data_IF_618743061281
#
_entry.id   IF_618743061281
#
_cell.length_a   1.000
_cell.length_b   1.000
_cell.length_c   1.000
_cell.angle_alpha   90.00
_cell.angle_beta   90.00
_cell.angle_gamma   90.00
#
_symmetry.space_group_name_H-M   'P 1'
#
loop_
_entity.id
_entity.type
_entity.pdbx_description
1 polymer ?
#
# COMPACT_ATOMS: atom_id res chain seq x y z
N UNK A 1 59.45 -59.01 -10.11
CA UNK A 1 58.07 -58.81 -9.27
C UNK A 1 57.67 -58.03 -8.62
N UNK A 2 57.03 -57.05 -9.60
CA UNK A 2 56.16 -55.46 -8.78
C UNK A 2 55.17 -55.36 -8.30
N UNK A 3 54.74 -55.05 -7.28
CA UNK A 3 54.14 -55.15 -6.23
C UNK A 3 52.84 -53.92 -6.34
N UNK A 4 51.77 -53.87 -7.16
CA UNK A 4 50.82 -53.23 -7.28
C UNK A 4 50.22 -53.25 -5.44
N UNK A 5 50.10 -51.60 -5.72
CA UNK A 5 49.24 -51.13 -4.32
C UNK A 5 47.78 -50.69 -4.19
N UNK A 6 47.19 -51.42 -3.40
CA UNK A 6 45.45 -51.26 -3.71
C UNK A 6 45.24 -49.57 -3.52
N UNK A 7 44.59 -48.69 -4.26
CA UNK A 7 44.00 -47.36 -4.18
C UNK A 7 42.74 -47.53 -3.58
N UNK A 8 42.91 -47.62 -2.68
CA UNK A 8 41.19 -47.01 -1.35
C UNK A 8 40.66 -45.95 -2.26
N UNK A 9 39.52 -45.98 -3.27
CA UNK A 9 38.65 -45.06 -3.30
C UNK A 9 37.98 -44.60 -2.04
N UNK A 10 37.86 -43.28 -1.41
CA UNK A 10 36.83 -43.14 -0.18
C UNK A 10 35.98 -42.30 -0.76
N UNK A 11 34.78 -43.00 -0.88
CA UNK A 11 33.33 -42.42 -1.79
C UNK A 11 32.66 -41.52 -0.18
N UNK A 12 32.85 -40.16 -0.50
CA UNK A 12 33.05 -39.59 0.48
C UNK A 12 31.11 -38.80 0.35
N UNK A 13 30.20 -39.47 1.46
CA UNK A 13 29.22 -39.28 1.33
C UNK A 13 28.65 -37.68 1.57
N UNK A 14 28.32 -36.92 0.65
CA UNK A 14 27.78 -36.01 1.13
C UNK A 14 26.42 -35.88 1.93
N UNK A 15 26.26 -35.96 2.58
CA UNK A 15 24.62 -36.02 3.74
C UNK A 15 24.49 -34.36 3.65
N UNK A 16 23.17 -33.99 2.50
CA UNK A 16 23.18 -33.18 2.44
C UNK A 16 21.90 -32.79 3.64
N UNK A 17 22.28 -31.28 4.68
CA UNK A 17 21.09 -30.96 5.68
C UNK A 17 20.31 -30.44 4.89
N UNK A 18 19.28 -30.69 5.87
CA UNK A 18 17.70 -29.94 5.16
C UNK A 18 17.84 -28.61 5.67
N UNK A 19 18.06 -27.63 4.42
CA UNK A 19 17.54 -26.28 4.64
C UNK A 19 16.78 -25.95 6.09
N UNK A 20 17.11 -25.38 6.67
CA UNK A 20 15.75 -25.11 8.48
C UNK A 20 15.77 -24.07 7.39
N UNK A 21 13.50 -24.82 7.46
CA UNK A 21 12.87 -23.66 7.14
C UNK A 21 13.03 -22.41 7.88
N UNK A 22 12.89 -21.38 7.63
CA UNK A 22 12.57 -20.06 8.56
C UNK A 22 11.23 -20.31 9.12
N UNK A 23 11.48 -19.66 10.37
CA UNK A 23 10.25 -19.80 11.07
C UNK A 23 8.80 -18.81 10.07
N UNK A 24 7.78 -19.27 10.58
CA UNK A 24 6.85 -18.91 9.99
C UNK A 24 6.92 -17.24 10.39
N UNK A 25 6.93 -16.75 9.34
CA UNK A 25 6.98 -14.83 10.39
C UNK A 25 5.80 -14.56 10.77
N UNK A 26 5.50 -14.76 12.52
CA UNK A 26 3.97 -13.88 12.63
C UNK A 26 3.37 -13.04 11.36
N UNK A 27 2.15 -13.64 10.67
CA UNK A 27 1.64 -12.18 10.13
C UNK A 27 0.81 -11.41 10.98
N UNK A 28 1.34 -9.92 11.25
CA UNK A 28 1.40 -8.87 12.11
C UNK A 28 -0.16 -8.43 11.53
N UNK A 29 -0.53 -8.50 10.73
CA UNK A 29 -2.19 -8.22 10.26
C UNK A 29 -3.58 -8.98 10.35
N UNK A 30 -3.11 -10.64 11.01
CA UNK A 30 -4.30 -10.83 11.29
C UNK A 30 -4.94 -10.48 12.86
N UNK A 31 -3.62 -9.36 13.35
CA UNK A 31 -4.29 -9.38 14.81
C UNK A 31 -5.14 -8.06 15.16
N UNK A 32 -5.21 -7.28 13.42
CA UNK A 32 -6.44 -6.30 13.29
C UNK A 32 -7.51 -6.91 12.57
N UNK A 33 -8.01 -8.32 12.40
CA UNK A 33 -9.19 -9.23 11.94
C UNK A 33 -10.13 -8.03 12.11
N UNK A 34 -10.69 -7.86 13.74
CA UNK A 34 -11.73 -6.84 14.31
C UNK A 34 -11.74 -5.57 13.12
N UNK A 35 -11.46 -4.83 13.65
CA UNK A 35 -10.94 -3.39 13.11
C UNK A 35 -11.06 -3.46 11.43
N UNK A 36 -10.56 -4.80 10.74
CA UNK A 36 -10.81 -4.63 9.53
C UNK A 36 -12.15 -5.28 9.01
N UNK A 37 -12.43 -5.93 9.72
CA UNK A 37 -13.81 -7.09 9.72
C UNK A 37 -14.95 -5.47 9.49
N UNK A 38 -15.10 -4.33 10.41
CA UNK A 38 -15.31 -3.91 11.29
C UNK A 38 -15.33 -2.68 9.80
N UNK A 39 -14.41 -2.06 9.20
CA UNK A 39 -13.95 -0.73 8.01
C UNK A 39 -14.29 -1.79 6.81
N UNK A 40 -14.07 -3.11 6.71
CA UNK A 40 -14.93 -3.89 5.34
C UNK A 40 -16.28 -3.45 5.65
N UNK A 41 -17.01 -4.01 6.29
CA UNK A 41 -18.20 -4.00 7.00
C UNK A 41 -18.98 -2.20 6.41
N UNK A 42 -18.61 -1.11 7.03
CA UNK A 42 -18.65 -0.17 6.92
C UNK A 42 -18.48 0.66 5.57
N UNK A 43 -17.67 0.38 5.14
CA UNK A 43 -17.19 0.81 3.38
C UNK A 43 -17.52 -0.12 2.48
N UNK A 44 -18.21 -1.58 2.58
CA UNK A 44 -17.92 -2.60 1.49
C UNK A 44 -16.58 -2.97 1.02
N UNK A 45 -15.94 -2.80 1.29
CA UNK A 45 -14.26 -2.83 0.83
C UNK A 45 -14.19 -4.47 1.26
N UNK A 46 -13.82 -5.86 0.14
CA UNK A 46 -13.52 -6.88 0.97
C UNK A 46 -12.12 -6.86 1.77
N UNK A 47 -12.30 -7.69 2.85
CA UNK A 47 -11.41 -7.99 4.03
C UNK A 47 -10.03 -8.29 3.43
N UNK A 48 -9.91 -9.10 2.58
CA UNK A 48 -8.91 -9.33 1.85
C UNK A 48 -7.78 -8.42 0.86
N UNK A 49 -8.70 -6.93 0.70
CA UNK A 49 -8.48 -6.11 0.46
C UNK A 49 -7.47 -4.88 0.99
N UNK A 50 -8.07 -4.81 2.10
CA UNK A 50 -7.83 -4.12 3.30
C UNK A 50 -6.01 -5.05 3.84
N UNK A 51 -6.44 -6.14 4.23
CA UNK A 51 -5.15 -7.10 4.50
C UNK A 51 -4.22 -6.86 3.53
N UNK A 52 -3.95 -7.05 2.55
CA UNK A 52 -3.21 -6.60 1.28
C UNK A 52 -2.60 -5.36 1.25
N UNK A 53 -3.44 -4.20 0.76
CA UNK A 53 -3.11 -2.83 1.79
C UNK A 53 -2.21 -2.68 2.99
N UNK A 54 -2.81 -2.87 4.09
CA UNK A 54 -2.21 -2.90 5.34
C UNK A 54 -0.56 -4.03 5.01
N UNK A 55 -0.35 -5.28 4.41
CA UNK A 55 0.75 -5.94 3.99
C UNK A 55 2.08 -5.38 3.71
N UNK A 56 1.18 -4.26 2.51
CA UNK A 56 2.22 -3.95 1.31
C UNK A 56 3.01 -2.46 2.82
N UNK A 57 1.71 -1.74 3.18
CA UNK A 57 2.32 -0.20 3.97
C UNK A 57 3.05 -0.48 5.16
N UNK A 58 2.26 -1.58 6.02
CA UNK A 58 3.36 -1.50 7.57
C UNK A 58 3.55 -2.79 7.74
N UNK A 59 3.13 -4.23 6.90
CA UNK A 59 3.15 -5.16 7.48
C UNK A 59 2.22 -5.27 8.72
N UNK A 60 1.20 -4.73 9.04
CA UNK A 60 0.61 -4.76 10.32
C UNK A 60 1.41 -3.77 11.60
N UNK A 61 1.96 -3.39 11.39
CA UNK A 61 3.17 -3.08 12.50
C UNK A 61 2.49 -1.76 12.92
N UNK A 62 2.56 -0.78 14.20
CA UNK A 62 2.04 -0.11 14.70
C UNK A 62 3.20 0.74 14.82
N UNK A 63 4.41 0.55 15.23
CA UNK A 63 5.96 1.12 15.65
C UNK A 63 6.86 0.51 14.93
N UNK A 64 8.24 1.75 14.61
CA UNK A 64 9.16 1.72 14.31
C UNK A 64 10.29 1.82 14.95
N UNK A 65 11.24 1.71 14.82
CA UNK A 65 12.88 2.07 15.62
C UNK A 65 12.03 2.66 16.83
N UNK A 66 11.16 2.24 17.96
CA UNK A 66 10.16 2.31 19.05
C UNK A 66 9.55 3.95 18.91
N UNK A 67 9.23 4.71 17.80
CA UNK A 67 8.50 5.36 17.39
C UNK A 67 6.95 4.95 16.09
N UNK A 68 6.01 5.11 16.53
CA UNK A 68 4.96 5.30 15.31
C UNK A 68 5.15 4.91 14.35
N UNK A 69 4.99 4.42 13.72
CA UNK A 69 5.20 3.80 12.26
C UNK A 69 4.77 5.06 11.31
N UNK A 70 6.03 6.35 10.79
CA UNK A 70 5.62 6.79 9.99
C UNK A 70 6.99 7.05 8.69
N UNK A 71 6.40 6.70 7.38
CA UNK A 71 7.29 7.00 6.75
C UNK A 71 8.58 8.08 6.47
N UNK A 72 8.99 7.83 5.43
CA UNK A 72 10.15 9.25 5.42
C UNK A 72 9.78 10.03 4.50
N UNK A 73 8.55 9.88 3.93
CA UNK A 73 7.47 10.95 2.72
C UNK A 73 6.59 11.89 3.80
N UNK A 74 6.42 11.27 5.06
CA UNK A 74 5.24 11.36 6.35
C UNK A 74 3.70 10.52 5.91
N UNK A 75 3.89 9.27 5.47
CA UNK A 75 2.78 8.65 5.69
C UNK A 75 2.79 8.02 6.97
N UNK A 76 1.32 7.90 7.49
CA UNK A 76 1.34 7.75 9.16
C UNK A 76 0.70 6.17 9.30
N UNK A 77 0.65 5.37 10.06
CA UNK A 77 -0.08 4.52 10.70
C UNK A 77 -0.01 2.97 10.00
N UNK A 78 -1.06 2.17 10.19
CA UNK A 78 -1.29 0.76 9.63
C UNK A 78 -1.13 0.83 8.14
N UNK A 79 -2.19 1.93 7.70
CA UNK A 79 -2.61 1.94 6.67
C UNK A 79 -2.00 2.96 5.64
N UNK A 80 -0.99 3.93 6.09
CA UNK A 80 0.29 4.48 5.55
C UNK A 80 -0.29 6.09 4.72
N UNK A 81 -1.23 6.39 6.06
CA UNK A 81 -2.31 7.85 4.91
C UNK A 81 -1.14 9.08 5.05
N UNK A 82 -0.92 9.85 4.11
CA UNK A 82 -0.65 11.35 3.63
C UNK A 82 -1.14 11.93 4.73
N UNK A 83 -0.73 13.08 5.38
CA UNK A 83 -1.42 13.83 6.41
C UNK A 83 -2.62 14.87 5.49
N UNK A 84 -2.60 15.10 4.69
CA UNK A 84 -3.98 15.77 3.38
C UNK A 84 -5.14 14.74 3.36
N UNK A 85 -4.77 13.47 3.35
CA UNK A 85 -5.43 12.47 2.74
C UNK A 85 -6.19 11.56 4.61
N UNK A 86 -5.36 11.81 5.46
CA UNK A 86 -5.87 11.80 6.85
C UNK A 86 -6.86 13.01 7.22
N UNK A 87 -6.17 14.02 6.97
CA UNK A 87 -7.52 15.34 7.77
C UNK A 87 -8.65 14.55 6.70
N UNK A 88 -8.54 14.84 5.32
CA UNK A 88 -9.69 14.45 4.78
C UNK A 88 -10.45 13.34 5.11
N UNK A 89 -9.93 11.84 5.16
CA UNK A 89 -10.75 10.96 5.64
C UNK A 89 -11.25 11.27 7.38
N UNK A 90 -10.51 11.68 7.71
CA UNK A 90 -11.17 11.99 10.01
C UNK A 90 -12.28 13.14 9.72
N UNK A 91 -12.09 14.23 9.18
CA UNK A 91 -13.37 14.96 8.89
C UNK A 91 -14.71 14.47 8.64
N UNK A 92 -14.22 13.63 6.88
CA UNK A 92 -15.28 12.89 5.88
C UNK A 92 -16.13 11.66 7.13
N UNK A 93 -15.34 11.24 8.06
CA UNK A 93 -16.15 10.08 8.63
C UNK A 93 -16.17 9.98 10.31
N UNK A 94 -15.85 11.35 10.22
CA UNK A 94 -15.60 11.66 12.32
C UNK A 94 -15.12 11.18 13.33
N UNK A 95 -13.62 11.18 12.27
CA UNK A 95 -13.06 10.07 13.33
C UNK A 95 -12.01 10.88 14.38
N UNK A 96 -11.00 10.14 14.70
CA UNK A 96 -9.96 10.55 15.88
C UNK A 96 -8.98 11.61 15.68
N UNK A 97 -8.15 12.22 16.20
CA UNK A 97 -6.77 13.21 15.91
C UNK A 97 -5.80 12.20 15.46
N UNK A 98 -5.31 11.74 16.42
CA UNK A 98 -4.19 10.40 16.54
C UNK A 98 -4.34 10.08 14.92
N UNK A 99 -3.66 9.83 13.95
CA UNK A 99 -3.23 9.35 12.91
C UNK A 99 -2.96 7.67 12.70
N UNK A 100 -2.04 7.69 14.46
CA UNK A 100 -1.69 6.69 14.38
C UNK A 100 -2.59 5.20 15.78
N UNK A 101 -4.00 5.99 15.74
CA UNK A 101 -4.78 5.45 16.19
C UNK A 101 -4.97 4.09 15.53
N UNK A 102 -4.64 2.84 16.02
CA UNK A 102 -4.80 1.67 14.71
C UNK A 102 -6.09 1.24 14.49
N UNK A 103 -7.31 1.75 15.09
CA UNK A 103 -8.98 1.43 15.09
C UNK A 103 -9.02 2.83 13.85
N UNK A 104 -8.79 4.18 14.12
CA UNK A 104 -9.20 5.21 13.06
C UNK A 104 -8.37 5.00 11.92
N UNK A 105 -6.93 4.54 11.62
CA UNK A 105 -6.26 4.42 10.69
C UNK A 105 -6.78 3.29 9.51
N UNK A 106 -7.16 2.61 10.47
CA UNK A 106 -7.94 1.29 9.84
C UNK A 106 -8.80 1.54 8.73
N UNK A 107 -10.09 2.63 9.26
CA UNK A 107 -11.25 3.18 8.87
C UNK A 107 -10.67 3.80 7.76
N UNK A 108 -9.60 5.34 7.96
CA UNK A 108 -9.61 6.25 7.22
C UNK A 108 -8.94 5.46 5.90
N UNK A 109 -8.22 4.43 6.07
CA UNK A 109 -7.54 3.60 4.77
C UNK A 109 -8.16 3.44 4.26
N UNK A 110 -9.44 2.34 4.68
CA UNK A 110 -10.19 1.75 3.85
C UNK A 110 -11.57 2.61 3.56
N UNK A 111 -11.30 3.92 4.05
CA UNK A 111 -12.51 4.77 3.44
C UNK A 111 -11.91 5.20 2.66
N UNK A 112 -10.62 5.69 2.35
CA UNK A 112 -9.74 6.19 1.16
C UNK A 112 -9.63 4.45 0.14
N UNK A 113 -9.51 3.58 0.24
CA UNK A 113 -9.82 2.39 -0.69
C UNK A 113 -10.67 2.72 -1.43
N UNK A 114 -11.49 2.59 -0.80
CA UNK A 114 -12.98 2.90 -1.15
C UNK A 114 -13.50 3.70 -2.59
N UNK A 115 -12.82 4.97 -2.05
CA UNK A 115 -12.55 6.33 -2.39
C UNK A 115 -12.04 5.95 -4.20
N UNK A 116 -10.80 5.34 -4.17
CA UNK A 116 -10.51 4.96 -5.00
C UNK A 116 -10.71 4.45 -5.88
N UNK A 117 -11.61 2.60 -5.10
CA UNK A 117 -12.30 1.37 -6.09
C UNK A 117 -13.73 2.67 -6.69
N UNK A 118 -13.92 3.55 -6.26
CA UNK A 118 -15.26 4.06 -7.22
C UNK A 118 -15.10 5.29 -7.91
N UNK A 119 -13.58 5.35 -7.93
CA UNK A 119 -13.02 6.51 -9.14
C UNK A 119 -12.35 5.60 -10.04
N UNK A 120 -11.89 4.56 -10.07
CA UNK A 120 -11.12 3.68 -10.94
C UNK A 120 -11.08 2.04 -11.08
N UNK A 121 -11.79 1.46 -10.17
CA UNK A 121 -12.16 0.48 -10.27
C UNK A 121 -11.13 -0.09 -9.70
N UNK A 122 -11.10 -1.73 -10.32
CA UNK A 122 -10.00 -3.01 -9.60
C UNK A 122 -8.96 -2.92 -11.11
N UNK A 123 -8.28 -3.16 -11.43
CA UNK A 123 -6.86 -3.03 -9.84
C UNK A 123 -6.49 -1.73 -9.54
N UNK A 124 -7.41 -0.74 -10.51
CA UNK A 124 -6.72 0.76 -10.36
C UNK A 124 -6.56 1.42 -9.07
N UNK A 125 -7.27 0.68 -8.36
CA UNK A 125 -7.55 1.15 -7.14
C UNK A 125 -6.64 1.63 -6.21
N UNK A 126 -5.95 0.57 -6.10
CA UNK A 126 -4.40 0.11 -5.66
C UNK A 126 -3.28 0.64 -5.99
N UNK A 127 -2.84 0.95 -7.91
CA UNK A 127 -2.18 2.17 -8.38
C UNK A 127 -2.55 3.66 -7.75
N UNK A 128 -3.85 3.98 -7.94
CA UNK A 128 -4.60 4.96 -7.24
C UNK A 128 -3.73 5.48 -5.64
N UNK A 129 -3.95 4.44 -5.24
CA UNK A 129 -4.03 4.38 -3.81
C UNK A 129 -2.55 4.32 -3.23
N UNK A 130 -1.29 3.98 -4.07
CA UNK A 130 0.22 4.39 -3.83
C UNK A 130 0.47 5.31 -4.34
N UNK A 131 0.06 5.57 -5.91
CA UNK A 131 0.48 6.80 -6.64
C UNK A 131 0.08 8.42 -6.43
N UNK A 132 -1.22 8.05 -5.84
CA UNK A 132 -1.88 9.37 -5.51
C UNK A 132 -2.98 9.35 -6.91
N UNK A 133 -4.00 9.71 -6.45
CA UNK A 133 -5.38 9.68 -7.72
C UNK A 133 -4.74 10.60 -9.18
N UNK A 134 -4.41 11.51 -8.65
CA UNK A 134 -4.20 12.82 -9.40
C UNK A 134 -3.02 11.91 -10.28
N UNK A 135 -1.78 11.15 -10.00
CA UNK A 135 -0.55 11.01 -10.88
C UNK A 135 -1.38 9.30 -11.50
N UNK A 136 -2.13 8.49 -10.75
CA UNK A 136 -2.66 7.62 -11.56
C UNK A 136 -3.92 8.25 -12.55
N UNK A 137 -4.17 9.04 -12.75
CA UNK A 137 -5.57 9.82 -13.74
C UNK A 137 -4.44 10.12 -14.91
N UNK A 138 -3.42 10.79 -14.63
CA UNK A 138 -2.17 11.11 -15.40
C UNK A 138 -1.91 10.39 -16.56
N UNK A 139 -1.77 9.08 -15.84
CA UNK A 139 -1.40 7.93 -16.60
C UNK A 139 -2.31 7.58 -17.57
N UNK A 140 -3.48 7.35 -16.98
CA UNK A 140 -4.75 6.82 -17.76
C UNK A 140 -5.41 7.79 -18.93
N UNK A 141 -5.06 8.96 -19.03
CA UNK A 141 -5.00 9.88 -19.86
C UNK A 141 -4.02 10.44 -20.70
N UNK A 142 -2.88 10.64 -20.13
CA UNK A 142 -1.99 10.71 -21.25
C UNK A 142 -0.73 9.78 -21.68
N UNK A 143 -0.82 8.53 -21.15
CA UNK A 143 -0.34 7.45 -21.01
C UNK A 143 1.00 7.82 -20.00
N UNK A 144 1.33 8.53 -19.56
CA UNK A 144 2.35 8.71 -18.26
C UNK A 144 2.96 7.73 -17.92
N UNK A 145 4.19 6.99 -17.98
CA UNK A 145 4.57 5.58 -17.13
C UNK A 145 4.27 6.05 -15.58
N UNK A 146 3.53 5.03 -14.96
CA UNK A 146 3.55 4.60 -13.60
C UNK A 146 5.46 4.57 -12.65
N UNK A 147 5.48 5.09 -11.93
CA UNK A 147 6.72 4.53 -11.11
C UNK A 147 6.59 3.43 -10.87
N UNK A 148 8.12 2.84 -10.97
CA UNK A 148 8.61 1.52 -11.15
C UNK A 148 8.00 1.06 -9.52
N UNK A 149 8.00 1.89 -8.66
CA UNK A 149 7.60 1.86 -6.97
C UNK A 149 6.13 1.05 -7.18
N UNK A 150 4.95 1.64 -7.59
CA UNK A 150 3.88 1.96 -7.81
C UNK A 150 3.59 0.30 -8.91
N UNK A 151 4.68 0.25 -9.87
CA UNK A 151 4.73 -1.04 -10.44
C UNK A 151 4.45 -2.35 -9.81
N UNK A 152 5.30 -2.32 -9.08
CA UNK A 152 5.81 -3.32 -7.94
C UNK A 152 4.73 -3.54 -7.03
N UNK A 153 4.27 -2.35 -6.53
CA UNK A 153 3.41 -2.54 -5.35
C UNK A 153 2.02 -2.98 -6.48
N UNK A 154 1.68 -2.68 -7.64
CA UNK A 154 0.46 -3.41 -7.87
C UNK A 154 1.02 -5.16 -8.31
N UNK A 155 1.99 -5.08 -8.12
CA UNK A 155 2.38 -6.82 -8.53
C UNK A 155 2.24 -7.60 -7.04
N UNK A 156 2.23 -6.82 -6.18
CA UNK A 156 2.43 -7.18 -4.58
C UNK A 156 0.86 -7.08 -4.26
N UNK A 157 -0.39 -6.29 -4.01
CA UNK A 157 -1.49 -6.22 -3.90
C UNK A 157 -2.51 -6.67 -4.69
N UNK A 158 -2.36 -6.81 -5.75
CA UNK A 158 -3.29 -7.16 -6.79
C UNK A 158 -3.76 -9.01 -6.98
N UNK A 159 -2.09 -9.67 -6.55
CA UNK A 159 -2.64 -11.04 -6.31
C UNK A 159 -3.11 -12.22 -7.00
N UNK A 160 -3.81 -12.96 -6.65
CA UNK A 160 -4.67 -13.85 -7.89
C UNK A 160 -5.90 -13.03 -8.16
N UNK A 161 -6.61 -13.32 -8.48
CA UNK A 161 -7.70 -12.88 -9.39
C UNK A 161 -9.05 -13.09 -8.33
N UNK A 162 -9.77 -12.29 -8.06
CA UNK A 162 -10.71 -12.42 -7.33
C UNK A 162 -11.83 -13.45 -7.93
N UNK A 163 -12.54 -14.33 -7.80
CA UNK A 163 -13.34 -14.84 -8.50
C UNK A 163 -14.56 -14.30 -7.94
N UNK A 164 -15.53 -14.20 -9.49
CA UNK A 164 -16.41 -13.38 -9.91
C UNK A 164 -17.58 -12.47 -8.48
N UNK A 165 -17.18 -13.48 -7.21
CA UNK A 165 -18.25 -13.20 -6.84
C UNK A 165 -17.76 -11.51 -5.97
N UNK A 166 -16.67 -11.03 -5.97
CA UNK A 166 -16.18 -9.98 -5.14
C UNK A 166 -15.91 -8.59 -6.10
N UNK A 167 -16.85 -8.38 -6.81
CA UNK A 167 -17.28 -7.42 -7.86
C UNK A 167 -18.45 -6.66 -6.27
N UNK A 168 -17.29 -4.99 -6.05
CA UNK A 168 -18.40 -4.27 -4.91
C UNK A 168 -19.40 -3.94 -5.61
N UNK A 169 -20.36 -3.55 -4.71
CA UNK A 169 -22.02 -2.97 -5.49
C UNK A 169 -21.54 -1.61 -5.56
N UNK A 170 -21.65 -0.95 -7.16
CA UNK A 170 -21.25 0.50 -7.48
C UNK A 170 -22.60 1.50 -6.94
N UNK A 171 -21.97 2.18 -5.90
CA UNK A 171 -22.44 3.30 -4.93
C UNK A 171 -22.61 4.22 -6.16
N UNK A 172 -23.71 4.76 -7.10
CA UNK A 172 -23.70 5.74 -7.69
C UNK A 172 -23.02 7.01 -6.98
N UNK A 173 -21.80 7.76 -7.67
CA UNK A 173 -21.53 8.73 -7.34
C UNK A 173 -21.95 9.62 -6.18
N UNK A 174 -21.77 9.86 -5.37
CA UNK A 174 -22.46 11.06 -4.63
C UNK A 174 -21.14 11.79 -4.19
N UNK A 175 -21.34 12.93 -5.24
CA UNK A 175 -20.32 13.93 -5.33
C UNK A 175 -19.19 14.40 -3.75
N UNK A 176 -18.65 13.40 -3.72
CA UNK A 176 -17.73 13.69 -2.43
C UNK A 176 -16.27 14.32 -2.74
N UNK A 177 -15.79 14.36 -3.97
CA UNK A 177 -14.92 15.20 -4.71
C UNK A 177 -15.01 16.39 -5.15
N UNK A 178 -15.81 16.94 -4.01
CA UNK A 178 -15.44 18.80 -4.25
C UNK A 178 -14.24 19.47 -4.71
N UNK A 179 -13.70 18.75 -5.30
CA UNK A 179 -12.28 19.38 -5.76
C UNK A 179 -12.51 20.81 -5.09
N UNK A 180 -10.92 21.14 -3.99
CA UNK A 180 -10.62 21.58 -3.81
C UNK A 180 -9.90 22.90 -4.89
N UNK A 181 -10.83 23.43 -5.37
CA UNK A 181 -10.57 24.53 -6.47
C UNK A 181 -10.16 25.55 -5.44
N UNK A 182 -8.33 25.97 -4.75
CA UNK A 182 -8.74 27.19 -4.47
C UNK A 182 -8.58 28.26 -6.12
N UNK A 183 -9.40 28.92 -4.96
CA UNK A 183 -9.61 30.05 -6.27
C UNK A 183 -8.18 30.97 -5.90
N UNK A 184 -7.61 30.54 -7.09
CA UNK A 184 -6.51 31.78 -7.24
C UNK A 184 -7.35 33.08 -8.01
N UNK A 185 -7.47 33.99 -7.07
CA UNK A 185 -7.63 35.16 -7.98
C UNK A 185 -6.62 35.43 -8.99
N UNK A 186 -7.07 35.73 -10.52
CA UNK A 186 -6.03 36.35 -11.60
C UNK A 186 -6.29 37.68 -10.86
N UNK A 187 -4.38 38.21 -10.77
CA UNK A 187 -4.06 38.92 -11.17
C UNK A 187 -2.64 38.85 -11.75
N UNK A 188 -2.80 39.55 -13.51
CA UNK A 188 -2.12 39.38 -14.29
C UNK A 188 -0.56 40.06 -14.24
N UNK A 189 0.81 39.12 -14.28
CA UNK A 189 1.38 39.63 -14.71
C UNK A 189 2.41 38.76 -14.96
N UNK A 190 3.07 38.63 -16.56
CA UNK A 190 4.25 37.83 -17.45
C UNK A 190 5.32 37.36 -16.68
N UNK A 191 6.06 36.18 -17.50
CA UNK A 191 6.04 34.72 -17.18
C UNK A 191 7.41 34.64 -16.95
N UNK A 192 7.56 33.70 -15.98
CA UNK A 192 9.18 33.40 -15.43
C UNK A 192 8.97 32.03 -14.61
N UNK A 193 9.94 31.03 -14.78
CA UNK A 193 10.11 30.06 -14.27
C UNK A 193 9.43 29.28 -13.74
N UNK A 194 9.26 27.96 -14.60
CA UNK A 194 8.54 26.93 -14.23
C UNK A 194 8.78 26.34 -12.51
N UNK A 195 7.54 25.99 -12.24
CA UNK A 195 7.55 25.58 -10.48
C UNK A 195 8.51 24.18 -10.53
N UNK A 196 9.23 24.24 -9.35
CA UNK A 196 9.85 22.54 -8.98
C UNK A 196 8.86 22.07 -8.74
N UNK A 197 9.14 20.46 -9.62
CA UNK A 197 8.37 19.19 -9.75
C UNK A 197 8.28 18.51 -7.52
N UNK A 198 7.46 18.29 -7.26
CA UNK A 198 7.37 18.27 -5.81
C UNK A 198 8.37 16.84 -6.06
N UNK A 199 9.59 16.42 -4.68
CA UNK A 199 9.78 14.77 -5.06
C UNK A 199 9.03 13.69 -5.29
N UNK A 200 9.47 13.08 -6.16
CA UNK A 200 8.90 12.07 -7.02
C UNK A 200 8.48 10.64 -5.73
N UNK A 201 8.82 10.56 -4.34
CA UNK A 201 8.50 9.75 -2.93
C UNK A 201 8.04 10.06 -2.41
N UNK A 202 6.58 9.32 -2.48
CA UNK A 202 5.33 9.61 -1.61
C UNK A 202 5.46 8.51 -1.00
N UNK A 203 6.14 7.46 -1.18
CA UNK A 203 6.23 6.08 -0.36
C UNK A 203 7.69 5.71 -0.67
N UNK A 204 8.50 5.36 0.66
CA UNK A 204 9.60 4.12 0.66
C UNK A 204 9.32 3.10 1.13
N UNK A 205 9.02 1.96 0.33
CA UNK A 205 9.58 0.74 0.44
C UNK A 205 9.91 0.36 0.46
N UNK A 206 10.32 -0.46 2.19
CA UNK A 206 11.28 -1.09 2.46
C UNK A 206 11.81 -2.41 1.73
N UNK A 207 13.61 -2.02 0.96
CA UNK A 207 13.98 -3.10 0.89
C UNK A 207 14.03 -4.46 1.91
N UNK A 208 13.87 -5.41 0.86
CA UNK A 208 13.94 -6.75 2.41
C UNK A 208 15.49 -6.55 2.09
N UNK A 209 16.01 -7.05 3.36
CA UNK A 209 17.43 -7.74 3.57
C UNK A 209 17.44 -9.13 3.34
#
# INVERSE_FOLDING_TARGET
>A
VAALKPFALAVALLVATPAAADPPRTDLVSRWHAEIAEASARFGVPVAWIERVMRAESGGQTMLGGRPITSHAGAMGLMQLMPATWAAMRAAHGLGRDPHDPHDNILAGTAYLRAMYDRFGYPGLFAAYNAGPGRYAAHLTSGRALPTETRAYLAQVSGTPLGPSQSLPQRLPTALFVALRTSSTSADTSPSRAPDEPPDTLFAVRAPR
#
